data_IF_288732620853
#
_entry.id   IF_288732620853
#
_cell.length_a   1.000
_cell.length_b   1.000
_cell.length_c   1.000
_cell.angle_alpha   90.00
_cell.angle_beta   90.00
_cell.angle_gamma   90.00
#
_symmetry.space_group_name_H-M   'P 1'
#
loop_
_entity.id
_entity.type
_entity.pdbx_description
1 polymer ?
#
# COMPACT_ATOMS: atom_id res chain seq x y z
N UNK A 1 37.83 -138.79 157.59
CA UNK A 1 36.52 -138.66 156.42
C UNK A 1 36.53 -137.66 156.30
N UNK A 2 37.72 -135.81 156.38
CA UNK A 2 38.92 -136.03 155.70
C UNK A 2 38.91 -136.75 154.02
N UNK A 3 38.82 -135.26 152.86
CA UNK A 3 39.45 -135.48 151.47
C UNK A 3 38.86 -135.98 150.61
N UNK A 4 37.44 -135.54 150.19
CA UNK A 4 36.96 -135.83 148.60
C UNK A 4 35.99 -135.07 148.28
N UNK A 5 36.13 -133.66 148.92
CA UNK A 5 35.16 -133.03 148.29
C UNK A 5 35.99 -131.33 147.81
N UNK A 6 36.95 -130.97 148.28
CA UNK A 6 37.71 -129.71 148.29
C UNK A 6 38.12 -129.50 146.82
N UNK A 7 38.21 -130.69 145.86
CA UNK A 7 38.69 -130.31 144.63
C UNK A 7 37.45 -129.64 143.42
N UNK A 8 36.31 -130.08 143.86
CA UNK A 8 34.93 -129.87 143.27
C UNK A 8 34.78 -127.75 143.63
N UNK A 9 35.28 -127.38 144.38
CA UNK A 9 34.62 -125.63 144.70
C UNK A 9 36.00 -124.70 144.19
N UNK A 10 36.96 -125.27 143.56
CA UNK A 10 38.14 -124.57 142.63
C UNK A 10 37.82 -124.52 141.79
N UNK A 11 37.62 -125.71 141.05
CA UNK A 11 37.54 -126.20 140.11
C UNK A 11 35.75 -125.35 139.38
N UNK A 12 35.18 -124.73 140.24
CA UNK A 12 33.81 -124.57 139.88
C UNK A 12 33.91 -122.78 140.03
N UNK A 13 35.11 -122.43 141.00
CA UNK A 13 35.61 -120.77 141.07
C UNK A 13 36.38 -120.51 139.98
N UNK A 14 37.24 -121.41 139.07
CA UNK A 14 37.71 -121.12 137.80
C UNK A 14 36.81 -121.05 136.52
N UNK A 15 35.66 -122.24 136.23
CA UNK A 15 34.88 -121.70 135.50
C UNK A 15 34.00 -120.99 135.85
N UNK A 16 33.68 -120.80 136.78
CA UNK A 16 33.06 -119.17 136.84
C UNK A 16 33.77 -117.87 136.13
N UNK A 17 34.97 -117.93 136.51
CA UNK A 17 35.64 -116.72 136.27
C UNK A 17 36.30 -116.71 134.62
N UNK A 18 36.10 -117.76 134.03
CA UNK A 18 36.26 -118.21 132.67
C UNK A 18 34.95 -117.94 131.93
N UNK A 19 34.20 -118.21 132.62
CA UNK A 19 32.69 -117.92 132.14
C UNK A 19 32.83 -116.43 131.66
N UNK A 20 32.83 -115.38 133.24
CA UNK A 20 32.92 -114.26 133.37
C UNK A 20 33.69 -113.77 131.99
N UNK A 21 35.16 -114.34 131.88
CA UNK A 21 36.02 -113.45 130.99
C UNK A 21 35.25 -113.69 129.62
N UNK A 22 34.84 -115.25 129.43
CA UNK A 22 34.52 -114.86 127.80
C UNK A 22 32.93 -113.94 128.06
N UNK A 23 32.29 -113.86 129.00
CA UNK A 23 30.88 -113.32 128.78
C UNK A 23 31.24 -111.20 128.45
N UNK A 24 32.25 -111.19 129.56
CA UNK A 24 33.05 -109.71 129.04
C UNK A 24 33.51 -109.65 127.88
N UNK A 25 34.48 -110.59 127.16
CA UNK A 25 35.17 -110.72 126.04
C UNK A 25 33.86 -110.15 124.88
N UNK A 26 32.78 -111.43 125.08
CA UNK A 26 31.74 -111.20 123.82
C UNK A 26 30.94 -110.08 124.29
N UNK A 27 30.94 -109.27 125.23
CA UNK A 27 30.18 -107.98 125.12
C UNK A 27 31.00 -107.07 125.01
N UNK A 28 32.42 -107.07 124.96
CA UNK A 28 33.20 -106.00 124.43
C UNK A 28 33.77 -106.26 123.15
N UNK A 29 33.69 -107.40 122.47
CA UNK A 29 33.55 -108.08 121.15
C UNK A 29 32.09 -107.37 120.43
N UNK A 30 31.25 -107.17 120.86
CA UNK A 30 29.64 -106.77 120.12
C UNK A 30 29.77 -105.29 120.35
N UNK A 31 30.38 -104.67 121.81
CA UNK A 31 30.04 -103.31 121.71
C UNK A 31 31.21 -102.53 121.07
N UNK A 32 32.38 -103.36 120.52
CA UNK A 32 33.65 -103.15 119.55
C UNK A 32 32.91 -103.04 118.28
N UNK A 33 32.28 -104.24 117.71
CA UNK A 33 31.64 -104.39 116.70
C UNK A 33 30.68 -103.71 116.26
N UNK A 34 29.55 -103.25 117.56
CA UNK A 34 28.56 -102.55 116.97
C UNK A 34 28.90 -101.06 116.95
N UNK A 35 30.16 -100.45 117.86
CA UNK A 35 31.09 -99.18 117.46
C UNK A 35 31.13 -98.95 116.21
N UNK A 36 31.94 -100.01 115.52
CA UNK A 36 32.39 -99.96 114.13
C UNK A 36 31.94 -100.14 113.14
N UNK A 37 30.36 -101.23 113.40
CA UNK A 37 29.15 -100.78 112.54
C UNK A 37 28.55 -99.58 112.31
N UNK A 38 28.52 -98.84 113.85
CA UNK A 38 28.17 -97.34 113.86
C UNK A 38 28.83 -96.34 112.93
N UNK A 39 30.40 -96.58 112.92
CA UNK A 39 31.12 -95.84 112.27
C UNK A 39 31.10 -95.85 111.34
N UNK A 40 30.80 -96.96 110.70
CA UNK A 40 31.05 -97.18 109.30
C UNK A 40 29.32 -96.75 108.40
N UNK A 41 28.72 -96.82 109.36
CA UNK A 41 26.91 -96.28 108.54
C UNK A 41 26.94 -94.82 109.24
N UNK A 42 27.95 -94.08 110.04
CA UNK A 42 28.22 -92.83 109.65
C UNK A 42 28.79 -91.92 108.75
N UNK A 43 29.86 -92.56 108.30
CA UNK A 43 30.65 -92.30 107.44
C UNK A 43 30.10 -92.51 106.41
N UNK A 44 29.38 -93.49 106.25
CA UNK A 44 28.50 -93.93 104.31
C UNK A 44 27.08 -92.68 104.52
N UNK A 45 26.67 -92.90 106.06
CA UNK A 45 25.41 -91.07 106.27
C UNK A 45 26.30 -90.38 105.36
N UNK A 46 27.24 -89.67 105.81
CA UNK A 46 28.21 -88.47 105.39
C UNK A 46 28.08 -88.07 103.97
N UNK A 47 28.99 -89.37 103.55
CA UNK A 47 29.45 -89.50 101.96
C UNK A 47 28.19 -89.43 101.19
N UNK A 48 26.98 -90.26 101.80
CA UNK A 48 25.49 -89.96 100.76
C UNK A 48 25.49 -88.55 101.26
N UNK A 49 25.39 -87.49 102.33
CA UNK A 49 24.90 -86.78 102.45
C UNK A 49 25.57 -85.68 101.57
N UNK A 50 27.10 -85.70 101.25
CA UNK A 50 27.81 -85.14 100.38
C UNK A 50 27.58 -84.93 99.13
N UNK A 51 27.37 -86.30 98.92
CA UNK A 51 27.04 -86.57 97.54
C UNK A 51 25.10 -86.41 96.76
N UNK A 52 24.35 -86.39 97.82
CA UNK A 52 23.12 -85.11 97.93
C UNK A 52 23.36 -84.05 98.07
N UNK A 53 24.32 -83.37 98.38
CA UNK A 53 24.87 -81.80 98.42
C UNK A 53 25.29 -81.61 97.02
N UNK A 54 26.21 -82.36 97.04
CA UNK A 54 26.65 -81.71 95.24
C UNK A 54 26.00 -82.06 94.24
N UNK A 55 25.23 -83.03 94.30
CA UNK A 55 23.84 -83.56 93.25
C UNK A 55 22.97 -82.47 93.31
N UNK A 56 22.43 -82.07 94.40
CA UNK A 56 21.68 -80.29 94.48
C UNK A 56 22.33 -79.28 93.76
N UNK A 57 23.44 -79.29 94.07
CA UNK A 57 24.37 -77.81 93.65
C UNK A 57 24.58 -78.16 92.27
N UNK A 58 25.07 -79.49 91.57
CA UNK A 58 25.10 -79.76 90.56
C UNK A 58 23.83 -78.80 89.36
N UNK A 59 22.38 -79.93 89.91
CA UNK A 59 21.41 -79.83 89.52
C UNK A 59 20.89 -77.82 89.59
N UNK A 60 21.30 -77.44 90.81
CA UNK A 60 21.28 -75.47 90.88
C UNK A 60 22.02 -75.09 89.60
N UNK A 61 23.31 -75.43 89.54
CA UNK A 61 24.18 -75.00 88.17
C UNK A 61 24.06 -75.26 87.19
N UNK A 62 23.60 -76.30 86.78
CA UNK A 62 22.85 -76.68 85.19
C UNK A 62 21.43 -75.90 85.46
N UNK A 63 20.59 -75.53 86.14
CA UNK A 63 19.23 -74.85 85.71
C UNK A 63 19.64 -73.07 85.85
N UNK A 64 20.78 -72.72 86.31
CA UNK A 64 21.31 -71.52 86.56
C UNK A 64 22.13 -71.50 84.61
N UNK A 65 22.67 -72.61 84.32
CA UNK A 65 23.48 -72.42 82.83
C UNK A 65 22.69 -72.33 81.89
N UNK A 66 21.15 -73.22 82.47
CA UNK A 66 20.42 -73.05 81.01
C UNK A 66 19.25 -71.93 81.31
N UNK A 67 19.40 -71.25 82.19
CA UNK A 67 18.35 -70.33 82.42
C UNK A 67 19.24 -68.80 81.54
N UNK A 68 20.47 -68.59 81.83
CA UNK A 68 21.91 -67.90 81.58
C UNK A 68 22.09 -67.92 80.01
N UNK A 69 21.60 -69.26 79.40
CA UNK A 69 21.70 -69.65 77.72
C UNK A 69 20.02 -69.18 77.09
N UNK A 70 19.08 -69.56 77.92
CA UNK A 70 17.53 -69.14 77.31
C UNK A 70 17.79 -67.86 77.26
N UNK A 71 18.42 -66.57 78.31
CA UNK A 71 18.62 -65.23 78.47
C UNK A 71 19.60 -64.86 77.29
N UNK A 72 20.68 -65.29 77.16
CA UNK A 72 21.47 -65.23 76.39
C UNK A 72 21.01 -64.78 74.41
N UNK A 73 20.10 -66.45 74.36
CA UNK A 73 19.18 -66.58 73.51
C UNK A 73 18.07 -65.43 72.99
N UNK A 74 17.28 -64.91 74.02
CA UNK A 74 16.59 -63.73 74.20
C UNK A 74 17.25 -62.47 73.70
N UNK A 75 18.46 -62.11 73.84
CA UNK A 75 19.28 -61.01 73.83
C UNK A 75 19.56 -61.04 72.44
N UNK A 76 20.52 -62.20 71.75
CA UNK A 76 20.78 -62.48 70.48
C UNK A 76 19.47 -62.61 69.49
N UNK A 77 18.20 -63.28 69.42
CA UNK A 77 17.04 -62.53 69.28
C UNK A 77 16.72 -61.41 69.14
N UNK A 78 16.21 -60.54 69.66
CA UNK A 78 16.52 -59.23 69.73
C UNK A 78 17.41 -58.30 69.35
N UNK A 79 18.79 -58.78 69.49
CA UNK A 79 19.74 -58.09 68.66
C UNK A 79 19.97 -58.35 67.29
N UNK A 80 18.93 -59.25 66.85
CA UNK A 80 19.10 -59.83 65.34
C UNK A 80 17.45 -59.17 64.71
N UNK A 81 16.67 -59.01 65.47
CA UNK A 81 15.33 -58.04 65.18
C UNK A 81 15.72 -56.62 65.03
N UNK A 82 16.65 -56.04 65.51
CA UNK A 82 17.10 -55.04 66.00
C UNK A 82 18.32 -54.00 64.53
N UNK A 83 18.32 -55.11 64.25
CA UNK A 83 19.76 -55.15 62.94
C UNK A 83 18.67 -55.40 61.63
N UNK A 84 17.32 -56.33 61.90
CA UNK A 84 16.94 -56.08 60.52
C UNK A 84 15.96 -55.14 60.61
N UNK A 85 15.80 -54.68 61.31
CA UNK A 85 14.66 -53.49 61.23
C UNK A 85 15.73 -52.13 60.76
N UNK A 86 16.68 -52.25 61.09
CA UNK A 86 18.03 -51.01 61.35
C UNK A 86 18.31 -51.15 59.76
N UNK A 87 18.28 -52.57 58.98
CA UNK A 87 18.87 -52.54 57.43
C UNK A 87 17.66 -52.41 57.03
N UNK A 88 16.47 -52.35 57.11
CA UNK A 88 14.98 -52.47 56.08
C UNK A 88 15.15 -50.60 56.26
N UNK A 89 15.27 -49.61 57.61
CA UNK A 89 15.43 -48.63 57.86
C UNK A 89 15.96 -48.21 56.95
N UNK A 90 17.35 -48.39 56.87
CA UNK A 90 18.59 -47.97 56.03
C UNK A 90 18.30 -47.96 54.46
N UNK A 91 16.94 -49.02 53.86
CA UNK A 91 17.49 -49.16 52.60
C UNK A 91 16.20 -48.77 52.02
N UNK A 92 15.07 -48.01 52.89
CA UNK A 92 14.00 -47.22 52.66
C UNK A 92 14.41 -46.04 52.17
N UNK A 93 15.31 -45.55 53.47
CA UNK A 93 15.91 -44.42 53.64
C UNK A 93 16.78 -44.03 52.40
N UNK A 94 17.70 -44.72 52.32
CA UNK A 94 18.66 -44.87 50.78
C UNK A 94 17.63 -44.83 49.22
N UNK A 95 16.66 -45.52 49.65
CA UNK A 95 15.84 -45.47 48.61
C UNK A 95 15.16 -44.03 47.95
N UNK A 96 14.37 -43.86 49.40
CA UNK A 96 13.58 -42.16 49.53
C UNK A 96 14.99 -41.11 48.99
N UNK A 97 16.56 -41.53 49.52
CA UNK A 97 17.46 -40.52 48.94
C UNK A 97 17.39 -40.40 47.82
N UNK A 98 17.37 -41.82 46.88
CA UNK A 98 17.40 -41.82 44.96
C UNK A 98 16.60 -41.29 44.81
N UNK A 99 15.37 -41.34 45.11
CA UNK A 99 14.34 -40.75 44.62
C UNK A 99 14.14 -39.11 44.90
N UNK A 100 14.70 -38.50 45.72
CA UNK A 100 14.96 -37.11 45.98
C UNK A 100 15.89 -36.58 45.41
N UNK A 101 16.62 -37.19 44.80
CA UNK A 101 17.85 -36.72 43.92
C UNK A 101 18.03 -36.92 42.88
N UNK A 102 16.72 -38.39 42.30
CA UNK A 102 16.45 -37.91 40.55
C UNK A 102 15.23 -36.98 40.94
N UNK A 103 14.00 -36.53 41.51
CA UNK A 103 13.00 -35.50 41.47
C UNK A 103 13.72 -33.85 41.60
N UNK A 104 14.88 -33.63 42.39
CA UNK A 104 15.74 -32.82 42.19
C UNK A 104 16.45 -32.77 40.85
N UNK A 105 16.64 -33.79 40.62
CA UNK A 105 17.42 -33.45 38.88
C UNK A 105 16.17 -33.36 37.82
N UNK A 106 15.17 -34.04 37.85
CA UNK A 106 13.83 -33.24 37.32
C UNK A 106 13.87 -32.32 37.21
N UNK A 107 13.47 -31.61 38.43
CA UNK A 107 13.13 -30.49 38.69
C UNK A 107 14.39 -29.07 37.80
N UNK A 108 15.53 -29.56 38.13
CA UNK A 108 16.43 -28.23 37.43
C UNK A 108 16.49 -28.63 36.50
N UNK A 109 16.14 -29.73 35.63
CA UNK A 109 15.80 -29.96 34.03
C UNK A 109 14.58 -29.09 33.47
N UNK A 110 13.71 -29.18 34.12
CA UNK A 110 12.79 -28.32 33.82
C UNK A 110 12.58 -26.96 34.34
N UNK A 111 13.62 -26.32 35.51
CA UNK A 111 13.34 -25.00 35.59
C UNK A 111 14.43 -24.49 34.10
N UNK A 112 15.51 -25.06 33.64
CA UNK A 112 15.99 -24.65 32.20
C UNK A 112 15.40 -24.53 31.37
N UNK A 113 14.70 -26.00 30.73
CA UNK A 113 13.39 -25.70 29.57
C UNK A 113 12.55 -24.74 29.87
N UNK A 114 12.29 -24.19 31.28
CA UNK A 114 11.13 -22.94 31.32
C UNK A 114 11.68 -22.12 31.22
N UNK A 115 13.37 -21.43 31.73
CA UNK A 115 13.80 -20.46 31.22
C UNK A 115 14.37 -20.75 29.69
N UNK A 116 14.87 -21.56 29.01
CA UNK A 116 14.86 -21.31 27.85
C UNK A 116 13.82 -20.95 27.00
N UNK A 117 12.61 -21.43 27.53
CA UNK A 117 11.37 -21.32 26.85
C UNK A 117 11.02 -19.62 26.75
N UNK A 118 11.33 -19.11 28.18
CA UNK A 118 10.86 -18.11 28.31
C UNK A 118 12.02 -16.65 27.75
N UNK A 119 12.87 -17.18 27.73
CA UNK A 119 13.87 -16.28 26.96
C UNK A 119 13.43 -16.25 25.03
N UNK A 120 13.52 -17.58 24.37
CA UNK A 120 12.94 -17.56 23.31
C UNK A 120 11.57 -16.84 22.92
N UNK A 121 10.68 -17.09 24.32
CA UNK A 121 9.37 -15.87 24.21
C UNK A 121 9.76 -14.40 23.89
N UNK A 122 10.47 -14.25 24.66
CA UNK A 122 10.85 -12.99 24.93
C UNK A 122 11.29 -12.21 23.42
N UNK A 123 12.42 -12.96 22.94
CA UNK A 123 13.35 -12.64 21.82
C UNK A 123 11.79 -12.99 21.03
N UNK A 124 11.00 -13.61 20.31
CA UNK A 124 9.68 -13.56 19.62
C UNK A 124 8.95 -12.80 19.47
N UNK A 125 8.85 -12.08 20.82
CA UNK A 125 7.90 -10.74 21.39
C UNK A 125 9.00 -9.59 20.29
N UNK A 126 10.18 -9.29 20.84
CA UNK A 126 10.97 -8.33 20.14
C UNK A 126 10.76 -8.49 19.00
N UNK A 127 11.02 -9.17 18.23
CA UNK A 127 11.03 -9.39 16.81
C UNK A 127 9.71 -9.36 16.22
N UNK A 128 8.27 -9.70 17.00
CA UNK A 128 7.22 -9.05 16.22
C UNK A 128 6.83 -8.04 16.60
N UNK A 129 7.54 -7.42 17.45
CA UNK A 129 7.19 -5.93 17.89
C UNK A 129 7.99 -4.76 16.80
N UNK A 130 9.16 -5.41 16.08
CA UNK A 130 10.06 -5.09 15.00
C UNK A 130 9.11 -4.99 13.94
N UNK A 131 9.25 -6.28 13.41
CA UNK A 131 8.41 -6.10 12.21
C UNK A 131 6.75 -5.69 12.06
N UNK A 132 6.37 -5.89 13.20
CA UNK A 132 4.91 -4.60 12.94
C UNK A 132 5.81 -3.27 13.08
N UNK A 133 6.16 -2.47 13.44
CA UNK A 133 6.94 -1.50 13.55
C UNK A 133 7.44 -1.06 11.77
N UNK A 134 7.72 -1.77 11.54
CA UNK A 134 8.45 -2.31 10.43
C UNK A 134 7.32 -2.10 9.11
N UNK A 135 6.39 -2.72 9.73
CA UNK A 135 4.75 -2.73 8.59
C UNK A 135 4.25 -1.83 8.28
N UNK A 136 4.16 -0.62 9.71
CA UNK A 136 3.32 0.50 9.80
C UNK A 136 4.23 1.63 9.20
N UNK A 137 5.58 1.33 9.37
CA UNK A 137 6.27 1.91 8.71
C UNK A 137 6.34 2.48 6.35
N UNK A 138 6.05 0.96 6.88
CA UNK A 138 6.23 0.83 5.18
C UNK A 138 4.71 1.35 5.12
N UNK A 139 3.39 0.80 5.32
CA UNK A 139 1.99 1.57 4.89
C UNK A 139 2.25 2.94 4.73
N UNK A 140 2.36 3.58 5.88
CA UNK A 140 2.69 5.44 5.82
C UNK A 140 3.48 5.62 4.67
N UNK A 141 5.01 4.81 4.32
CA UNK A 141 5.23 5.39 3.11
C UNK A 141 4.63 5.08 2.32
N UNK A 142 3.61 3.88 2.01
CA UNK A 142 3.03 3.70 0.83
C UNK A 142 2.03 5.18 0.35
N UNK A 143 1.00 5.07 1.33
CA UNK A 143 0.26 5.87 1.71
C UNK A 143 0.56 7.43 1.38
N UNK A 144 1.90 7.82 1.64
CA UNK A 144 2.33 8.87 1.37
C UNK A 144 2.82 9.44 -0.40
N UNK A 145 3.62 8.08 -0.57
CA UNK A 145 3.91 8.02 -2.04
C UNK A 145 2.66 8.26 -2.84
N UNK A 146 1.55 7.32 -2.37
CA UNK A 146 0.26 6.91 -3.41
C UNK A 146 -0.40 8.73 -3.10
N UNK A 147 -0.14 9.79 -2.18
CA UNK A 147 -0.56 10.99 -1.94
C UNK A 147 0.05 11.97 -2.91
N UNK A 148 1.38 11.49 -2.96
CA UNK A 148 2.07 12.55 -3.42
C UNK A 148 2.17 12.24 -4.96
N UNK A 149 1.97 11.17 -5.72
CA UNK A 149 1.45 10.23 -6.88
C UNK A 149 0.25 11.43 -7.35
N UNK A 150 -0.55 10.99 -6.65
CA UNK A 150 -1.97 11.79 -6.93
C UNK A 150 -1.68 13.16 -7.31
N UNK A 151 -1.29 13.81 -6.50
CA UNK A 151 -0.61 15.30 -6.49
C UNK A 151 -0.11 15.71 -8.09
N UNK A 152 0.91 14.83 -7.78
CA UNK A 152 1.55 14.94 -9.44
C UNK A 152 0.92 14.65 -10.70
N UNK A 153 -0.02 13.87 -10.52
CA UNK A 153 -0.98 13.41 -11.65
C UNK A 153 -2.10 14.79 -11.69
N UNK A 154 -2.71 15.11 -10.55
CA UNK A 154 -3.60 16.35 -10.67
C UNK A 154 -2.99 17.71 -11.12
N UNK A 155 -1.32 17.76 -11.19
CA UNK A 155 -0.62 18.80 -11.60
C UNK A 155 -0.26 18.76 -13.02
N UNK A 156 -0.24 17.48 -13.45
CA UNK A 156 0.17 17.06 -15.05
C UNK A 156 -1.50 17.61 -15.88
N UNK A 157 -2.65 16.98 -15.15
CA UNK A 157 -3.53 17.08 -15.90
C UNK A 157 -3.88 18.73 -15.70
N UNK A 158 -3.91 19.74 -14.88
CA UNK A 158 -3.80 21.13 -15.25
C UNK A 158 -2.91 21.63 -15.97
N UNK A 159 -1.25 21.60 -16.02
CA UNK A 159 -0.56 22.10 -17.14
C UNK A 159 -1.17 21.25 -18.34
N UNK A 160 -1.64 20.17 -18.50
CA UNK A 160 -2.05 19.43 -19.71
C UNK A 160 -2.84 20.82 -20.33
N UNK A 161 -4.37 20.58 -19.43
CA UNK A 161 -5.44 21.76 -20.08
C UNK A 161 -4.73 23.18 -20.44
N UNK A 162 -4.06 23.46 -19.63
CA UNK A 162 -3.34 24.66 -19.56
C UNK A 162 -2.82 24.85 -21.27
N UNK A 163 -1.62 23.49 -21.07
CA UNK A 163 -1.20 23.78 -23.06
C UNK A 163 -1.89 23.86 -23.91
N UNK A 164 -3.13 22.77 -23.70
CA UNK A 164 -3.81 22.37 -24.76
C UNK A 164 -4.64 23.73 -24.98
N UNK A 165 -5.25 24.60 -23.63
CA UNK A 165 -5.59 25.80 -24.32
C UNK A 165 -4.99 27.14 -24.93
N UNK A 166 -3.69 26.64 -24.44
CA UNK A 166 -2.62 27.62 -25.61
C UNK A 166 -2.50 27.44 -27.16
N UNK A 167 -2.18 25.98 -26.89
CA UNK A 167 -2.31 25.95 -28.35
C UNK A 167 -3.11 25.86 -29.49
N UNK A 168 -4.68 25.63 -28.67
CA UNK A 168 -5.46 26.17 -29.03
C UNK A 168 -5.70 27.44 -29.52
N UNK A 169 -5.58 28.26 -28.57
CA UNK A 169 -5.68 29.85 -29.05
C UNK A 169 -4.42 30.11 -29.93
N UNK A 170 -3.40 29.85 -29.90
CA UNK A 170 -2.43 30.06 -30.78
C UNK A 170 -2.62 29.70 -32.36
N UNK A 171 -3.20 28.49 -32.61
CA UNK A 171 -3.69 27.81 -33.73
C UNK A 171 -5.07 28.85 -34.19
N UNK A 172 -5.48 29.06 -33.22
CA UNK A 172 -6.79 29.82 -32.94
C UNK A 172 -6.96 31.34 -34.05
N UNK A 173 -5.74 32.09 -33.35
CA UNK A 173 -4.77 33.47 -34.10
C UNK A 173 -4.25 33.06 -35.37
N UNK A 174 -3.53 31.80 -35.63
CA UNK A 174 -3.24 31.43 -36.60
C UNK A 174 -3.91 31.66 -37.72
N UNK A 175 -4.88 30.85 -37.49
CA UNK A 175 -6.16 30.48 -38.44
C UNK A 175 -6.60 31.76 -38.77
N UNK A 176 -7.01 32.61 -38.11
CA UNK A 176 -7.76 33.54 -37.99
C UNK A 176 -6.91 34.66 -39.16
N UNK A 177 -5.67 34.62 -38.97
CA UNK A 177 -4.62 35.40 -39.11
C UNK A 177 -4.66 35.02 -40.73
N UNK A 178 -4.32 34.31 -41.02
CA UNK A 178 -4.19 33.56 -42.34
C UNK A 178 -5.28 33.59 -43.13
N UNK A 179 -6.56 33.21 -42.50
CA UNK A 179 -8.08 33.59 -43.08
C UNK A 179 -8.16 35.21 -43.50
N UNK A 180 -7.78 36.07 -42.73
CA UNK A 180 -8.00 37.39 -42.80
C UNK A 180 -7.09 37.83 -44.10
N UNK A 181 -6.17 36.78 -43.85
CA UNK A 181 -4.97 37.43 -45.33
C UNK A 181 -5.22 36.91 -46.39
N UNK A 182 -5.74 35.78 -46.62
CA UNK A 182 -6.08 34.97 -47.73
C UNK A 182 -7.55 35.13 -48.43
N UNK A 183 -8.21 36.11 -47.13
CA UNK A 183 -9.49 37.33 -47.40
C UNK A 183 -9.20 38.56 -47.76
N UNK A 184 -7.77 38.90 -47.61
CA UNK A 184 -7.63 40.37 -48.08
C UNK A 184 -7.36 40.07 -49.38
N UNK A 185 -6.39 39.11 -49.72
CA UNK A 185 -5.79 38.78 -50.69
C UNK A 185 -6.51 38.64 -52.09
N UNK A 186 -7.90 38.05 -51.41
CA UNK A 186 -8.49 37.78 -52.85
C UNK A 186 -9.71 38.77 -53.17
N UNK A 187 -9.66 39.63 -51.79
CA UNK A 187 -10.99 40.47 -51.88
C UNK A 187 -10.33 42.21 -52.01
N UNK A 188 -8.88 42.02 -52.06
CA UNK A 188 -8.28 43.30 -52.30
C UNK A 188 -8.48 43.79 -54.45
N UNK A 189 -8.12 42.69 -54.90
CA UNK A 189 -8.07 43.41 -56.22
C UNK A 189 -9.87 43.05 -56.72
N UNK A 190 -10.94 42.48 -55.50
CA UNK A 190 -11.77 43.26 -56.22
C UNK A 190 -12.37 44.70 -56.00
N UNK A 191 -11.87 45.06 -54.61
CA UNK A 191 -12.03 46.58 -54.03
C UNK A 191 -11.06 47.31 -54.41
N UNK A 192 -10.30 46.69 -55.80
CA UNK A 192 -9.39 47.82 -56.63
C UNK A 192 -10.48 47.72 -58.02
N UNK A 193 -10.49 46.56 -58.56
CA UNK A 193 -11.03 46.23 -59.73
C UNK A 193 -12.99 47.48 -59.93
N UNK A 194 -13.66 47.35 -58.45
CA UNK A 194 -14.92 48.26 -58.09
C UNK A 194 -14.47 49.96 -58.07
N UNK A 195 -12.85 50.46 -57.51
CA UNK A 195 -12.57 51.57 -57.55
C UNK A 195 -12.60 52.33 -58.82
N UNK A 196 -11.90 51.07 -59.50
CA UNK A 196 -11.68 51.65 -60.94
C UNK A 196 -12.57 51.69 -61.97
N UNK A 197 -13.61 50.78 -61.44
CA UNK A 197 -14.62 50.66 -62.17
C UNK A 197 -15.69 51.71 -61.83
N UNK A 198 -15.71 52.34 -61.01
CA UNK A 198 -16.25 53.92 -60.69
C UNK A 198 -15.66 54.87 -61.04
N UNK A 199 -14.39 54.75 -61.50
CA UNK A 199 -13.88 55.94 -61.62
C UNK A 199 -13.81 56.01 -62.88
N UNK A 200 -14.22 55.16 -63.99
CA UNK A 200 -14.35 54.59 -65.23
C UNK A 200 -16.17 54.85 -65.45
N UNK A 201 -16.87 55.08 -64.74
CA UNK A 201 -17.79 55.48 -64.86
C UNK A 201 -18.22 56.54 -64.61
N UNK A 202 -17.71 57.14 -62.87
CA UNK A 202 -17.58 59.00 -63.24
C UNK A 202 -16.78 59.68 -64.59
N UNK A 203 -15.91 58.90 -64.93
CA UNK A 203 -14.85 59.62 -66.51
C UNK A 203 -16.13 59.12 -67.57
N UNK A 204 -17.06 58.31 -67.91
CA UNK A 204 -18.04 58.17 -68.93
C UNK A 204 -19.17 59.30 -69.11
N UNK A 205 -19.61 59.28 -67.75
CA UNK A 205 -20.79 60.59 -67.20
C UNK A 205 -19.98 61.56 -67.74
N UNK A 206 -18.91 62.05 -66.76
CA UNK A 206 -18.19 63.61 -67.70
C UNK A 206 -18.08 63.44 -68.83
N UNK A 207 -17.53 62.63 -69.84
CA UNK A 207 -17.39 62.92 -70.93
C UNK A 207 -18.44 63.14 -71.79
N UNK A 208 -19.80 62.21 -71.23
CA UNK A 208 -21.25 62.86 -71.55
C UNK A 208 -21.54 63.51 -71.63
N UNK A 209 -21.34 64.37 -70.22
CA UNK A 209 -22.03 65.37 -70.21
C UNK A 209 -21.29 66.48 -71.22
N UNK A 210 -19.96 66.78 -71.38
CA UNK A 210 -18.97 67.25 -71.92
C UNK A 210 -19.59 67.04 -73.42
N UNK A 211 -19.65 65.94 -74.21
CA UNK A 211 -20.38 65.49 -75.09
C UNK A 211 -21.33 65.86 -75.55
N UNK A 212 -22.74 65.80 -74.17
CA UNK A 212 -23.41 66.71 -74.56
C UNK A 212 -23.84 68.44 -74.71
N UNK A 213 -23.08 68.41 -73.73
CA UNK A 213 -22.52 70.62 -74.40
C UNK A 213 -22.36 70.70 -75.53
N UNK A 214 -21.40 70.14 -75.89
CA UNK A 214 -20.56 70.18 -77.20
C UNK A 214 -21.59 70.29 -77.92
N UNK A 215 -22.65 69.28 -77.97
CA UNK A 215 -24.27 68.71 -78.59
C UNK A 215 -24.86 69.94 -78.75
N UNK A 216 -24.89 70.18 -77.84
CA UNK A 216 -26.03 71.90 -77.46
C UNK A 216 -25.31 72.54 -78.21
N UNK A 217 -24.36 73.05 -77.93
CA UNK A 217 -23.45 74.31 -78.56
C UNK A 217 -23.56 74.31 -80.25
N UNK A 218 -23.24 73.11 -80.75
CA UNK A 218 -23.44 72.77 -82.12
C UNK A 218 -24.71 72.70 -82.78
N UNK A 219 -26.24 72.08 -82.42
CA UNK A 219 -27.52 72.51 -82.56
C UNK A 219 -27.73 73.87 -82.31
N UNK A 220 -27.28 74.88 -81.10
CA UNK A 220 -27.33 76.34 -80.87
C UNK A 220 -26.72 76.29 -82.64
N UNK A 221 -25.55 76.34 -82.66
CA UNK A 221 -24.71 77.02 -83.97
C UNK A 221 -25.61 76.72 -85.41
N UNK A 222 -26.11 75.68 -85.45
CA UNK A 222 -26.98 74.69 -86.52
C UNK A 222 -28.21 75.87 -86.25
N UNK A 223 -29.06 76.02 -85.21
CA UNK A 223 -30.06 77.11 -84.98
C UNK A 223 -29.88 78.61 -85.77
N UNK A 224 -28.63 79.02 -85.23
CA UNK A 224 -28.41 80.48 -85.42
C UNK A 224 -27.97 80.65 -86.94
N UNK A 225 -27.51 79.32 -87.80
CA UNK A 225 -27.12 79.04 -89.28
C UNK A 225 -28.23 79.29 -89.99
N UNK A 226 -29.47 78.18 -89.08
CA UNK A 226 -30.75 78.34 -90.24
C UNK A 226 -30.92 79.67 -90.14
N UNK A 227 -31.16 80.50 -88.85
CA UNK A 227 -31.67 81.91 -88.63
C UNK A 227 -30.88 83.05 -90.00
N UNK A 228 -30.00 82.85 -89.66
CA UNK A 228 -28.72 83.40 -91.13
C UNK A 228 -29.48 83.40 -92.40
N UNK A 229 -29.69 81.52 -92.63
CA UNK A 229 -29.85 81.14 -94.05
C UNK A 229 -31.17 81.44 -94.25
N UNK A 230 -32.20 81.83 -93.27
CA UNK A 230 -33.49 82.36 -93.39
C UNK A 230 -33.71 84.23 -94.16
N UNK A 231 -32.55 84.84 -93.35
CA UNK A 231 -32.32 86.04 -93.16
C UNK A 231 -32.35 86.37 -94.11
N UNK A 232 -31.02 85.90 -94.85
CA UNK A 232 -30.32 85.43 -96.19
C UNK A 232 -30.85 85.72 -97.85
N UNK A 233 -32.25 84.14 -97.16
CA UNK A 233 -32.85 84.08 -98.30
C UNK A 233 -33.98 84.50 -98.35
N UNK A 234 -35.00 85.42 -97.34
CA UNK A 234 -35.26 86.68 -97.23
C UNK A 234 -34.80 88.08 -98.37
N UNK A 235 -33.52 88.25 -97.99
CA UNK A 235 -32.47 89.60 -98.97
C UNK A 235 -32.63 88.91 -100.64
N UNK A 236 -32.37 87.90 -100.69
CA UNK A 236 -32.63 87.29 -101.74
C UNK A 236 -33.89 87.21 -102.62
N UNK A 237 -34.60 86.64 -101.28
CA UNK A 237 -36.30 86.88 -102.37
C UNK A 237 -36.47 88.23 -102.80
N UNK A 238 -36.01 89.16 -101.68
CA UNK A 238 -36.28 90.71 -102.04
C UNK A 238 -35.68 91.43 -103.61
N UNK A 239 -34.61 90.92 -103.76
CA UNK A 239 -33.66 91.16 -104.47
C UNK A 239 -34.26 90.54 -106.08
N UNK A 240 -34.84 89.60 -106.43
CA UNK A 240 -35.72 88.74 -107.18
C UNK A 240 -36.99 89.01 -107.45
N UNK A 241 -37.92 89.99 -107.10
CA UNK A 241 -39.21 90.86 -107.28
C UNK A 241 -39.34 91.55 -107.84
N UNK A 242 -38.13 92.32 -108.02
CA UNK A 242 -38.71 93.36 -108.54
C UNK A 242 -38.01 94.79 -108.93
N UNK A 243 -37.61 93.93 -110.50
CA UNK A 243 -36.72 94.97 -111.73
C UNK A 243 -37.32 94.53 -112.57
N UNK A 244 -38.38 94.46 -113.73
CA UNK A 244 -39.21 94.34 -115.09
C UNK A 244 -38.94 95.17 -116.17
N UNK A 245 -38.35 96.51 -115.29
CA UNK A 245 -38.54 97.90 -116.24
C UNK A 245 -36.78 97.60 -117.08
N UNK A 246 -36.19 97.28 -116.89
CA UNK A 246 -34.82 97.43 -117.53
C UNK A 246 -34.70 96.81 -119.08
N UNK A 247 -35.81 95.88 -119.42
CA UNK A 247 -35.86 94.84 -120.39
C UNK A 247 -36.20 95.56 -121.98
N UNK A 248 -36.91 96.59 -121.48
CA UNK A 248 -37.47 97.01 -122.58
C UNK A 248 -36.80 98.33 -123.34
N UNK A 249 -35.87 99.22 -122.77
CA UNK A 249 -35.40 100.32 -122.95
C UNK A 249 -34.06 100.11 -124.30
N UNK A 250 -33.84 98.67 -124.04
CA UNK A 250 -32.47 98.12 -124.84
C UNK A 250 -32.87 97.89 -125.97
N UNK A 251 -34.02 97.29 -125.87
CA UNK A 251 -34.37 97.06 -127.47
C UNK A 251 -34.29 97.78 -128.50
N UNK A 252 -35.21 99.15 -127.60
CA UNK A 252 -35.26 100.39 -128.95
C UNK A 252 -34.30 101.37 -129.34
N UNK A 253 -33.07 101.09 -128.58
CA UNK A 253 -31.39 101.92 -128.80
C UNK A 253 -30.77 100.51 -129.95
N UNK A 254 -31.34 99.68 -130.01
CA UNK A 254 -30.76 98.27 -131.01
C UNK A 254 -31.19 98.65 -132.23
N UNK A 255 -32.42 99.18 -132.42
CA UNK A 255 -33.34 99.21 -133.70
C UNK A 255 -33.07 100.60 -134.29
N UNK A 256 -32.69 101.78 -133.11
CA UNK A 256 -32.45 102.90 -133.95
C UNK A 256 -30.95 103.24 -134.42
N UNK A 257 -29.95 102.11 -133.86
CA UNK A 257 -28.46 102.34 -134.46
C UNK A 257 -28.55 101.47 -135.65
N UNK A 258 -29.49 100.44 -135.99
CA UNK A 258 -29.58 99.40 -136.98
C UNK A 258 -30.41 100.62 -138.95
N UNK A 259 -30.91 101.53 -138.03
CA UNK A 259 -31.76 102.35 -138.83
C UNK A 259 -30.43 103.53 -139.51
N UNK A 260 -29.93 104.28 -138.50
CA UNK A 260 -29.04 105.19 -139.05
C UNK A 260 -28.00 104.58 -139.62
N UNK A 261 -27.43 103.38 -139.23
CA UNK A 261 -26.31 103.05 -140.29
C UNK A 261 -26.66 102.54 -141.18
N UNK A 262 -28.31 102.63 -141.91
CA UNK A 262 -28.83 102.29 -143.39
C UNK A 262 -28.97 103.37 -143.72
N UNK A 263 -28.72 104.74 -143.30
CA UNK A 263 -28.35 105.51 -144.19
C UNK A 263 -29.94 106.60 -144.13
N UNK A 264 -30.35 105.89 -143.49
CA UNK A 264 -32.06 106.77 -142.93
C UNK A 264 -32.17 107.95 -141.91
N UNK A 265 -32.66 109.01 -142.31
CA UNK A 265 -32.33 109.88 -141.54
C UNK A 265 -33.87 110.01 -140.46
N UNK A 266 -33.65 109.90 -138.97
CA UNK A 266 -35.10 110.76 -137.59
C UNK A 266 -35.55 111.50 -137.86
N UNK A 267 -36.76 111.61 -138.41
CA UNK A 267 -37.76 112.66 -138.81
C UNK A 267 -37.75 112.94 -139.95
N UNK A 268 -37.44 112.52 -141.02
CA UNK A 268 -37.91 112.45 -142.30
C UNK A 268 -38.38 111.41 -143.01
N UNK A 269 -37.26 109.38 -142.24
CA UNK A 269 -37.63 108.29 -143.07
C UNK A 269 -38.25 107.40 -141.81
N UNK A 270 -38.39 108.14 -140.92
CA UNK A 270 -38.61 107.15 -139.75
C UNK A 270 -38.87 108.19 -138.52
N UNK A 271 -40.01 107.44 -137.38
CA UNK A 271 -40.21 108.25 -136.07
C UNK A 271 -40.40 107.08 -135.58
N UNK A 272 -39.83 107.54 -134.24
CA UNK A 272 -40.06 106.69 -132.41
C UNK A 272 -41.55 107.22 -132.38
N UNK A 273 -42.23 105.77 -131.56
CA UNK A 273 -43.44 106.11 -131.02
C UNK A 273 -43.46 107.17 -129.62
N UNK A 274 -43.79 107.89 -128.97
CA UNK A 274 -44.35 108.39 -128.43
C UNK A 274 -45.07 108.11 -126.71
N UNK A 275 -44.44 107.56 -125.91
CA UNK A 275 -44.93 107.21 -124.76
C UNK A 275 -46.13 108.22 -124.35
N UNK A 276 -46.92 107.06 -124.21
CA UNK A 276 -48.66 107.49 -123.40
C UNK A 276 -48.60 107.59 -121.69
N UNK A 277 -48.41 108.84 -121.43
CA UNK A 277 -48.21 109.41 -120.10
C UNK A 277 -50.19 109.14 -119.74
N UNK A 278 -50.38 108.64 -118.27
CA UNK A 278 -51.89 109.39 -117.63
C UNK A 278 -51.50 110.70 -116.94
N UNK A 279 -53.22 110.70 -116.71
CA UNK A 279 -53.19 112.03 -115.71
C UNK A 279 -52.51 112.23 -114.29
N UNK A 280 -51.55 111.24 -114.17
CA UNK A 280 -50.95 111.11 -112.70
C UNK A 280 -49.06 111.41 -112.54
N UNK A 281 -49.03 111.23 -114.22
CA UNK A 281 -47.43 111.61 -114.30
C UNK A 281 -46.85 110.06 -114.22
N UNK A 282 -46.95 109.02 -114.29
CA UNK A 282 -46.13 107.76 -114.50
C UNK A 282 -46.01 107.46 -116.09
N UNK A 283 -44.95 107.18 -116.55
CA UNK A 283 -44.99 106.22 -117.69
C UNK A 283 -45.45 105.21 -118.06
N UNK A 284 -46.56 104.80 -118.73
CA UNK A 284 -46.85 103.20 -118.77
C UNK A 284 -45.82 102.49 -120.10
#
# INVERSE_FOLDING_TARGET
>A
MTELMQGHLTELAGLLGLVLGLLVGLLWGQRRLSLERTARVREQAEVEQRLAQEGRERTRLQAEVTRLQAEAEGHRERQAQEAAERARLQSERDAARQEAERLRGELQTQREQMEQQRAELARLRAERAELETRLEEQHKRAEERLAELEKARAQLRSEFENLANRIFEEQGRQFSERNRKGLDEILSPVREQLADFRRRIDEIHAREEKGRGMLEAQLRQLQDLNRQLNEEARNLTRALKGDRKAQGTWGEIVLERVLEQSGLRRGQEYELQAARRDGEGHLL
#
